data_IF_633591902269
#
_entry.id   IF_633591902269
#
_cell.length_a   1.000
_cell.length_b   1.000
_cell.length_c   1.000
_cell.angle_alpha   90.00
_cell.angle_beta   90.00
_cell.angle_gamma   90.00
#
_symmetry.space_group_name_H-M   'P 1'
#
loop_
_entity.id
_entity.type
_entity.pdbx_description
1 polymer ?
#
# COMPACT_ATOMS: atom_id res chain seq x y z
N UNK A 1 -2.72 -15.24 -7.78
CA UNK A 1 -2.70 -14.07 -7.64
C UNK A 1 -1.66 -12.86 -7.57
N UNK A 2 -1.31 -12.30 -9.05
CA UNK A 2 -0.33 -11.42 -8.91
C UNK A 2 -0.03 -10.42 -7.80
N UNK A 3 1.09 -9.96 -7.95
CA UNK A 3 0.99 -8.57 -7.14
C UNK A 3 0.92 -6.94 -7.74
N UNK A 4 0.48 -6.31 -7.15
CA UNK A 4 -0.51 -5.10 -7.69
C UNK A 4 0.94 -3.97 -7.07
N UNK A 5 0.78 -2.81 -8.06
CA UNK A 5 1.63 -2.14 -8.02
C UNK A 5 1.01 -1.04 -8.19
N UNK A 6 0.84 0.50 -6.86
CA UNK A 6 0.44 1.82 -7.63
C UNK A 6 1.75 2.69 -6.45
N UNK A 7 2.47 3.31 -7.56
CA UNK A 7 3.33 4.05 -7.63
C UNK A 7 4.41 3.25 -6.45
N UNK A 8 4.99 3.61 -5.54
CA UNK A 8 5.90 3.08 -4.90
C UNK A 8 5.48 1.94 -3.82
N UNK A 9 4.37 1.75 -3.66
CA UNK A 9 3.78 0.57 -2.93
C UNK A 9 3.63 -0.52 -3.82
N UNK A 10 3.88 -1.49 -3.68
CA UNK A 10 3.62 -2.71 -4.31
C UNK A 10 2.64 -3.78 -2.68
N UNK A 11 1.59 -4.53 -3.32
CA UNK A 11 0.92 -5.51 -2.60
C UNK A 11 1.16 -7.07 -3.20
N UNK A 12 1.37 -7.59 -2.32
CA UNK A 12 2.45 -9.34 -2.74
C UNK A 12 1.36 -9.97 -2.19
N UNK A 13 0.85 -11.15 -3.08
CA UNK A 13 -0.40 -11.63 -2.16
C UNK A 13 0.68 -12.94 -1.01
N UNK A 14 0.04 -13.01 0.44
CA UNK A 14 0.53 -13.98 0.81
C UNK A 14 -0.77 -15.00 1.25
N UNK A 15 -0.46 -15.62 2.13
CA UNK A 15 -1.13 -17.15 2.62
C UNK A 15 -1.97 -16.59 3.71
N UNK A 16 -1.21 -15.46 4.91
CA UNK A 16 -2.00 -15.42 6.09
C UNK A 16 -1.22 -13.70 6.14
N UNK A 17 -2.08 -12.52 6.65
CA UNK A 17 -1.94 -11.36 7.70
C UNK A 17 -1.00 -11.64 8.59
N UNK A 18 0.07 -11.24 9.73
CA UNK A 18 0.69 -11.47 10.80
C UNK A 18 0.81 -9.85 11.09
N UNK A 19 0.84 -10.08 12.99
CA UNK A 19 0.81 -9.18 13.62
C UNK A 19 -0.11 -8.39 14.53
N UNK A 20 0.10 -7.36 14.84
CA UNK A 20 -0.79 -6.61 15.33
C UNK A 20 -1.72 -5.40 14.65
N UNK A 21 -3.20 -5.91 14.48
CA UNK A 21 -3.79 -5.01 14.23
C UNK A 21 -3.77 -3.74 14.26
N UNK A 22 -3.84 -2.12 13.23
CA UNK A 22 -3.59 -0.85 13.78
C UNK A 22 -4.59 -0.64 13.44
N UNK A 23 -5.40 0.58 13.40
CA UNK A 23 -6.32 1.36 13.11
C UNK A 23 -6.43 2.00 12.06
N UNK A 24 -5.83 2.34 11.53
CA UNK A 24 -5.52 3.00 10.10
C UNK A 24 -5.65 2.31 8.84
N UNK A 25 -5.63 2.90 8.17
CA UNK A 25 -5.99 2.18 5.82
C UNK A 25 -4.65 2.61 5.49
N UNK A 26 -4.02 3.79 5.65
CA UNK A 26 -3.06 3.92 5.23
C UNK A 26 -1.36 2.91 5.34
N UNK A 27 -1.24 3.01 3.89
CA UNK A 27 -0.01 1.78 3.60
C UNK A 27 1.08 2.17 3.42
N UNK A 28 0.96 3.55 2.85
CA UNK A 28 2.14 4.66 2.75
C UNK A 28 1.92 5.69 2.82
N UNK A 29 2.93 6.64 3.30
CA UNK A 29 2.61 8.22 2.88
C UNK A 29 3.91 8.98 2.57
N UNK A 30 3.27 9.47 0.99
CA UNK A 30 4.06 9.86 0.09
C UNK A 30 4.93 10.91 0.60
N UNK A 31 6.42 11.06 -0.17
CA UNK A 31 7.91 11.13 0.57
C UNK A 31 7.65 12.98 0.38
N UNK A 32 7.06 13.62 -0.44
CA UNK A 32 7.27 14.84 -0.14
C UNK A 32 6.25 15.85 0.16
N UNK A 33 4.83 15.58 -0.25
CA UNK A 33 4.28 16.49 -0.35
C UNK A 33 2.39 15.85 1.28
N UNK A 34 2.72 14.84 1.48
CA UNK A 34 1.79 14.94 2.42
C UNK A 34 0.73 13.29 2.19
N UNK A 35 1.09 13.35 0.85
CA UNK A 35 -0.21 12.37 -0.17
C UNK A 35 -0.07 10.50 0.60
N UNK A 36 -1.33 10.20 0.83
CA UNK A 36 -1.28 9.13 1.47
C UNK A 36 -1.68 7.73 0.40
N UNK A 37 -0.98 6.74 0.56
CA UNK A 37 -1.61 5.23 0.18
C UNK A 37 -2.41 4.80 0.89
N UNK A 38 -3.55 4.77 0.34
CA UNK A 38 -5.16 4.51 1.23
C UNK A 38 -5.67 3.71 1.02
N UNK A 39 -6.43 2.76 1.75
CA UNK A 39 -7.80 2.16 1.41
C UNK A 39 -9.13 3.16 1.84
N UNK A 40 -9.90 3.33 1.13
CA UNK A 40 -10.49 4.35 0.67
C UNK A 40 -12.11 3.76 1.04
N UNK A 41 -12.12 2.73 -0.07
CA UNK A 41 -13.26 2.02 -0.39
C UNK A 41 -13.73 0.44 0.03
N UNK A 42 -14.41 -0.47 0.78
CA UNK A 42 -14.13 -1.63 1.09
C UNK A 42 -13.85 -1.95 2.43
N UNK A 43 -13.89 -3.35 2.83
CA UNK A 43 -14.02 -3.94 4.16
C UNK A 43 -12.79 -4.38 4.57
N UNK A 44 -11.74 -3.89 4.88
CA UNK A 44 -10.20 -3.81 5.39
C UNK A 44 -9.59 -3.65 6.42
N UNK A 45 -8.72 -4.84 7.01
CA UNK A 45 -8.04 -4.44 8.05
C UNK A 45 -6.52 -4.35 7.55
N UNK A 46 -5.47 -3.45 8.73
CA UNK A 46 -4.26 -3.73 8.76
C UNK A 46 -2.87 -4.07 9.68
N UNK A 47 -2.59 -4.55 9.37
CA UNK A 47 -1.81 -4.90 10.48
C UNK A 47 -0.21 -4.48 10.48
N UNK A 48 0.40 -4.64 11.72
CA UNK A 48 1.86 -4.20 11.69
C UNK A 48 2.81 -5.35 12.41
N UNK A 49 3.67 -5.53 11.50
CA UNK A 49 5.14 -6.79 12.00
C UNK A 49 6.30 -6.33 11.83
N UNK A 50 7.28 -6.01 13.00
CA UNK A 50 8.67 -5.91 12.56
C UNK A 50 8.44 -4.60 11.45
N UNK A 51 7.97 -3.99 11.30
CA UNK A 51 8.01 -2.61 10.34
C UNK A 51 7.21 -2.72 8.94
N UNK A 52 7.14 -4.23 8.93
CA UNK A 52 6.03 -4.71 7.46
C UNK A 52 4.82 -4.45 7.95
N UNK A 53 3.76 -4.46 7.05
CA UNK A 53 2.31 -4.15 7.53
C UNK A 53 2.29 -4.62 6.15
N UNK A 54 0.71 -5.39 6.89
CA UNK A 54 0.02 -6.54 6.11
C UNK A 54 -1.16 -6.47 5.63
N UNK A 55 -1.85 -6.39 4.73
CA UNK A 55 -3.22 -5.48 4.45
C UNK A 55 -4.41 -7.01 4.39
N UNK A 56 -5.47 -7.20 5.09
CA UNK A 56 -6.49 -7.92 4.66
C UNK A 56 -7.68 -7.55 3.84
N UNK A 57 -8.32 -8.07 3.08
CA UNK A 57 -9.64 -7.41 2.65
C UNK A 57 -10.55 -8.83 2.64
N UNK A 58 -11.79 -8.02 3.66
CA UNK A 58 -12.44 -9.34 3.68
C UNK A 58 -13.84 -8.93 2.24
N UNK A 59 -14.08 -7.84 1.75
CA UNK A 59 -14.73 -7.71 0.77
C UNK A 59 -14.37 -8.06 -0.41
N UNK A 60 -15.20 -8.13 -1.69
CA UNK A 60 -15.15 -9.12 -2.84
C UNK A 60 -13.85 -7.75 -3.59
N UNK A 61 -13.87 -6.65 -3.43
CA UNK A 61 -12.82 -5.92 -3.74
C UNK A 61 -12.42 -4.75 -2.65
N UNK A 62 -11.20 -4.25 -2.56
CA UNK A 62 -11.58 -2.58 -1.51
C UNK A 62 -10.25 -1.72 -2.75
N UNK A 63 -10.69 -0.78 -2.38
CA UNK A 63 -9.94 0.60 -3.45
C UNK A 63 -8.84 0.94 -2.44
N UNK A 64 -7.91 1.07 -3.49
CA UNK A 64 -6.40 1.58 -3.40
C UNK A 64 -6.33 2.87 -3.61
N UNK A 65 -5.97 4.17 -3.43
CA UNK A 65 -6.31 5.44 -3.65
C UNK A 65 -4.86 6.22 -3.57
N UNK A 66 -4.69 7.19 -4.41
CA UNK A 66 -3.46 7.90 -3.91
C UNK A 66 -3.84 9.56 -4.90
N UNK A 67 -3.50 10.01 -4.27
CA UNK A 67 -4.06 11.32 -4.68
C UNK A 67 -3.24 12.28 -6.50
N UNK A 68 -2.02 11.48 -6.52
CA UNK A 68 -1.98 10.89 -7.79
C UNK A 68 -1.89 10.39 -9.06
N UNK A 69 -2.37 9.01 -8.34
CA UNK A 69 -2.70 8.09 -8.65
C UNK A 69 -4.16 7.48 -9.38
N UNK A 70 -4.37 6.74 -10.27
CA UNK A 70 -5.87 6.38 -10.58
C UNK A 70 -5.74 5.46 -9.07
N UNK A 71 -7.06 5.35 -8.63
CA UNK A 71 -7.44 4.24 -7.37
C UNK A 71 -7.16 2.84 -8.22
N UNK A 72 -7.11 1.66 -7.54
CA UNK A 72 -6.77 0.17 -7.99
C UNK A 72 -7.94 -0.89 -7.20
N UNK A 73 -8.89 -1.19 -7.75
CA UNK A 73 -9.28 -2.37 -6.91
C UNK A 73 -8.48 -3.47 -6.73
N UNK A 74 -8.27 -3.96 -5.34
CA UNK A 74 -7.01 -4.71 -5.10
C UNK A 74 -8.62 -5.92 -4.75
N UNK A 75 -8.38 -7.01 -5.00
CA UNK A 75 -9.18 -8.62 -4.91
C UNK A 75 -9.07 -8.65 -3.58
N UNK A 76 -10.10 -9.48 -2.54
CA UNK A 76 -10.26 -9.85 -1.53
C UNK A 76 -8.98 -10.82 -1.54
N UNK A 77 -8.28 -11.05 0.13
CA UNK A 77 -7.04 -12.01 -0.23
C UNK A 77 -6.26 -11.31 1.31
N UNK A 78 -5.31 -11.61 1.28
CA UNK A 78 -3.62 -11.24 2.42
C UNK A 78 -2.63 -10.92 1.51
N UNK A 79 -2.72 -9.58 2.03
CA UNK A 79 -1.32 -8.81 0.68
C UNK A 79 -0.20 -8.44 2.08
N UNK A 80 0.93 -8.48 1.91
CA UNK A 80 1.87 -8.00 2.41
C UNK A 80 2.30 -6.69 1.51
N UNK A 81 2.62 -5.80 2.29
CA UNK A 81 2.70 -4.02 1.47
C UNK A 81 4.33 -4.01 1.40
N UNK A 82 4.90 -3.72 0.76
CA UNK A 82 6.35 -3.28 0.33
C UNK A 82 6.04 -1.88 -0.15
N UNK A 83 7.22 -1.04 0.17
CA UNK A 83 7.54 0.09 0.05
C UNK A 83 8.71 0.37 -0.64
N UNK A 84 8.77 0.66 -2.28
CA UNK A 84 9.59 0.79 -2.96
C UNK A 84 10.40 2.11 -3.06
N UNK A 85 11.37 1.89 -2.42
CA UNK A 85 12.08 3.58 -2.33
C UNK A 85 13.41 3.15 -3.82
N UNK A 86 13.12 4.20 -4.76
CA UNK A 86 14.01 4.69 -5.62
C UNK A 86 15.64 5.01 -4.74
N UNK A 87 16.22 4.33 -4.95
CA UNK A 87 17.91 4.96 -4.73
C UNK A 87 18.68 5.21 -5.88
N UNK A 88 18.41 6.92 -5.40
CA UNK A 88 19.58 7.83 -5.99
C UNK A 88 20.66 7.71 -5.28
N UNK A 89 21.53 7.22 -5.63
CA UNK A 89 22.80 7.61 -5.66
C UNK A 89 23.79 9.19 -5.84
N UNK A 90 23.18 9.81 -6.78
CA UNK A 90 23.05 11.46 -7.16
C UNK A 90 21.85 12.10 -6.67
N UNK A 91 22.20 13.08 -6.06
CA UNK A 91 21.16 13.85 -5.10
C UNK A 91 19.97 14.67 -6.18
N UNK A 92 18.96 14.65 -5.48
CA UNK A 92 17.97 15.42 -6.12
C UNK A 92 17.73 15.89 -7.27
N UNK A 93 16.98 15.41 -8.59
CA UNK A 93 16.44 15.55 -8.96
C UNK A 93 15.19 15.74 -9.67
N UNK A 94 14.57 17.38 -9.90
CA UNK A 94 13.05 17.09 -9.42
C UNK A 94 12.68 16.60 -11.15
N UNK A 95 11.72 15.53 -10.76
CA UNK A 95 11.39 14.90 -12.44
C UNK A 95 9.89 15.30 -12.07
N UNK A 96 9.28 16.28 -12.94
CA UNK A 96 8.53 16.77 -13.27
C UNK A 96 7.63 15.40 -14.53
N UNK A 97 6.45 14.98 -14.15
CA UNK A 97 5.96 14.06 -14.86
C UNK A 97 5.86 14.65 -16.33
#
# INVERSE_FOLDING_TARGET
MQAIRQGDVILQPVAQVEGKKILHLTLAEGEVTGHKHRITEGKAELYSKDSTLFLRIFSETALLTHEEHKAIAIPQGHWMVKIQREYEPEGWRYVAD
#
